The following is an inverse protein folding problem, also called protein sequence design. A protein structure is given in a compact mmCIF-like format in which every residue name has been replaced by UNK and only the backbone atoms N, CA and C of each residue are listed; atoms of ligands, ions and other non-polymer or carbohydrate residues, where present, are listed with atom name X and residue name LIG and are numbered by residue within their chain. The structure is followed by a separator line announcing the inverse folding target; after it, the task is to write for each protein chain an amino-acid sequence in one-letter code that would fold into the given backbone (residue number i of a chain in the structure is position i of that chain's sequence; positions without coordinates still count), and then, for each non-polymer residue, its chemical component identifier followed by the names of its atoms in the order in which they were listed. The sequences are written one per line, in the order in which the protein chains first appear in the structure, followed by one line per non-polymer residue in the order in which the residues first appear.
data_IF_120401532424
#
_entry.id   IF_120401532424
#
_cell.length_a   1.000
_cell.length_b   1.000
_cell.length_c   1.000
_cell.angle_alpha   90.00
_cell.angle_beta   90.00
_cell.angle_gamma   90.00
#
_symmetry.space_group_name_H-M   'P 1'
#
loop_
_entity.id
_entity.type
_entity.pdbx_description
1 polymer ?
#
# COMPACT_ATOMS: atom_id res chain seq x y z
N UNK A 1 42.26 -4.93 -1.49
CA UNK A 1 42.80 -3.52 -0.94
C UNK A 1 41.67 -2.82 -1.37
N UNK A 2 40.46 -2.31 -0.45
CA UNK A 2 40.07 -0.74 -0.33
C UNK A 2 39.16 -0.38 -1.92
N UNK A 3 38.00 -0.57 -1.88
CA UNK A 3 37.03 0.16 -0.51
C UNK A 3 35.49 -0.55 -0.77
N UNK A 4 35.63 -1.38 0.55
CA UNK A 4 33.71 -1.48 -0.09
C UNK A 4 33.49 -0.27 1.27
N UNK A 5 32.49 0.73 0.26
CA UNK A 5 32.52 1.83 -0.24
C UNK A 5 30.81 1.66 1.32
N UNK A 6 31.29 2.21 2.23
CA UNK A 6 31.11 2.19 3.54
C UNK A 6 29.73 3.22 3.20
N UNK A 7 28.67 2.91 2.34
CA UNK A 7 27.63 3.42 2.29
C UNK A 7 26.36 3.72 3.53
N UNK A 8 26.90 5.11 3.60
CA UNK A 8 26.36 5.23 5.66
C UNK A 8 24.86 4.94 5.84
N UNK A 9 24.48 4.00 6.68
CA UNK A 9 22.90 3.61 6.83
C UNK A 9 22.50 5.14 7.15
N UNK A 10 22.81 6.27 7.52
CA UNK A 10 22.26 7.59 7.49
C UNK A 10 22.87 8.43 6.44
N UNK A 11 22.83 8.23 5.15
CA UNK A 11 22.82 9.10 3.52
C UNK A 11 21.23 9.46 3.73
N UNK A 12 20.77 11.09 3.17
CA UNK A 12 19.96 11.33 3.51
C UNK A 12 18.84 10.88 2.28
N UNK A 13 19.68 10.39 1.26
CA UNK A 13 18.47 9.50 0.95
C UNK A 13 17.83 8.14 0.94
N UNK A 14 18.88 7.37 1.88
CA UNK A 14 17.72 6.09 2.71
C UNK A 14 17.55 6.10 3.88
N UNK A 15 17.57 7.54 4.15
CA UNK A 15 16.44 8.00 5.35
C UNK A 15 15.69 8.33 4.97
N UNK A 16 15.16 9.16 4.12
CA UNK A 16 13.83 9.60 2.76
C UNK A 16 13.11 7.81 2.45
N UNK A 17 13.49 7.54 2.07
CA UNK A 17 13.32 6.29 1.11
C UNK A 17 12.56 4.94 2.57
N UNK A 18 13.67 5.31 3.36
CA UNK A 18 13.10 4.27 4.91
C UNK A 18 11.99 5.14 5.57
N UNK A 19 11.75 6.25 6.21
CA UNK A 19 11.04 7.00 6.61
C UNK A 19 9.18 6.65 5.69
N UNK A 20 9.49 6.57 4.23
CA UNK A 20 8.31 7.06 3.45
C UNK A 20 7.97 5.27 3.40
N UNK A 21 9.18 3.91 3.35
CA UNK A 21 8.44 2.47 3.79
C UNK A 21 7.99 2.60 4.72
N UNK A 22 8.18 3.09 6.06
CA UNK A 22 7.62 2.76 7.14
C UNK A 22 6.31 3.71 7.14
N UNK A 23 5.94 4.36 6.66
CA UNK A 23 4.57 5.84 6.62
C UNK A 23 3.58 4.31 5.68
N UNK A 24 4.34 3.76 4.67
CA UNK A 24 3.26 3.10 3.51
C UNK A 24 2.70 2.08 4.15
N UNK A 25 4.23 1.25 5.26
CA UNK A 25 3.85 0.40 5.67
C UNK A 25 2.49 -0.02 6.54
N UNK A 26 2.64 0.94 7.71
CA UNK A 26 1.78 1.40 8.60
C UNK A 26 0.21 1.63 7.76
N UNK A 27 0.08 2.49 6.67
CA UNK A 27 -1.26 2.69 5.96
C UNK A 27 -1.57 1.57 5.55
N UNK A 28 -1.08 0.26 5.02
CA UNK A 28 -1.36 -0.71 4.33
C UNK A 28 -2.25 -1.21 5.69
N UNK A 29 -0.89 -1.68 6.63
CA UNK A 29 -1.49 -2.43 7.61
C UNK A 29 -2.90 -1.68 8.44
N UNK A 30 -2.92 -0.52 8.54
CA UNK A 30 -4.37 -0.15 8.77
C UNK A 30 -5.47 0.14 8.22
N UNK A 31 -5.08 -0.05 7.01
CA UNK A 31 -6.41 -0.52 6.03
C UNK A 31 -6.43 -1.45 6.05
N UNK A 32 -6.04 -2.82 5.89
CA UNK A 32 -6.37 -4.05 5.98
C UNK A 32 -7.40 -4.24 7.74
N UNK A 33 -6.80 -3.57 8.72
CA UNK A 33 -8.13 -3.15 9.24
C UNK A 33 -9.43 -2.08 9.51
N UNK A 34 -8.67 -1.65 8.37
CA UNK A 34 -9.85 -0.62 8.50
C UNK A 34 -11.08 -1.05 7.05
N UNK A 35 -10.76 -1.48 5.76
CA UNK A 35 -12.05 -1.74 5.27
C UNK A 35 -12.87 -2.94 5.60
N UNK A 36 -12.41 -3.62 6.62
CA UNK A 36 -14.03 -4.76 6.85
C UNK A 36 -14.58 -3.81 8.07
N UNK A 37 -13.88 -2.77 8.80
CA UNK A 37 -14.73 -2.30 9.93
C UNK A 37 -15.55 -1.27 9.09
N UNK A 38 -14.95 -0.67 8.11
CA UNK A 38 -15.78 -0.03 7.61
C UNK A 38 -17.01 -0.36 6.81
N UNK A 39 -16.68 -1.64 6.50
CA UNK A 39 -17.92 -2.59 5.49
C UNK A 39 -19.02 -3.04 6.53
N UNK A 40 -18.30 -3.33 7.90
CA UNK A 40 -19.67 -3.63 9.07
C UNK A 40 -20.46 -2.11 9.44
N UNK A 41 -19.86 -0.98 9.90
CA UNK A 41 -19.83 0.28 10.19
C UNK A 41 -21.25 0.73 9.47
N UNK A 42 -20.95 1.01 7.79
CA UNK A 42 -21.54 1.84 6.92
C UNK A 42 -22.20 0.71 6.11
N UNK A 43 -22.06 -0.23 5.89
CA UNK A 43 -22.99 -0.88 5.07
C UNK A 43 -24.03 -2.33 5.24
N UNK A 44 -23.83 -1.90 7.31
CA UNK A 44 -24.43 -3.45 8.16
C UNK A 44 -24.24 -4.98 7.34
N UNK A 45 -22.93 -5.30 7.24
CA UNK A 45 -22.13 -6.10 5.83
C UNK A 45 -22.73 -7.07 7.18
N UNK A 46 -23.27 -8.41 6.62
CA UNK A 46 -23.18 -9.86 7.43
C UNK A 46 -21.73 -10.21 7.75
N UNK A 47 -21.60 -11.21 8.48
CA UNK A 47 -20.12 -12.10 8.13
C UNK A 47 -19.98 -12.76 7.29
N UNK A 48 -20.95 -13.01 6.33
CA UNK A 48 -20.40 -14.21 5.48
C UNK A 48 -19.77 -12.69 4.35
N UNK A 49 -20.74 -11.22 3.82
CA UNK A 49 -20.39 -10.28 3.34
C UNK A 49 -18.69 -9.46 3.28
N UNK A 50 -18.47 -9.35 4.94
CA UNK A 50 -16.97 -9.64 5.55
C UNK A 50 -16.16 -9.80 5.41
N UNK A 51 -16.38 -11.45 4.84
CA UNK A 51 -15.38 -12.29 4.88
C UNK A 51 -15.24 -12.31 3.23
N UNK A 52 -16.31 -11.96 2.32
CA UNK A 52 -15.37 -12.09 0.73
C UNK A 52 -15.30 -10.46 0.32
N UNK A 53 -15.02 -9.68 1.33
CA UNK A 53 -14.65 -8.29 1.18
C UNK A 53 -12.73 -8.65 1.71
N UNK A 54 -12.62 -9.25 2.78
CA UNK A 54 -11.34 -9.65 2.95
C UNK A 54 -10.68 -10.53 2.20
N UNK A 55 -11.90 -11.29 1.21
CA UNK A 55 -11.13 -12.35 0.41
C UNK A 55 -10.82 -10.81 -0.69
N UNK A 56 -11.33 -10.25 -1.95
CA UNK A 56 -11.25 -9.71 -2.61
C UNK A 56 -9.79 -8.32 -2.27
N UNK A 57 -9.44 -8.46 -0.75
CA UNK A 57 -8.30 -7.60 -0.72
C UNK A 57 -7.13 -8.48 -1.13
N UNK A 58 -7.03 -9.70 -0.77
CA UNK A 58 -6.33 -10.13 -0.64
C UNK A 58 -5.89 -11.35 -2.37
N UNK A 59 -6.92 -10.90 -3.16
CA UNK A 59 -7.16 -11.87 -4.21
C UNK A 59 -6.31 -11.06 -5.42
N UNK A 60 -6.03 -9.69 -5.64
CA UNK A 60 -5.04 -9.09 -6.70
C UNK A 60 -3.70 -9.18 -6.24
N UNK A 61 -3.47 -9.52 -4.58
CA UNK A 61 -2.22 -9.22 -4.24
C UNK A 61 -1.61 -11.40 -4.63
N UNK A 62 -2.50 -11.72 -4.34
CA UNK A 62 -2.26 -13.64 -4.72
C UNK A 62 -1.93 -13.46 -6.34
N UNK A 63 -2.85 -12.67 -7.34
CA UNK A 63 -2.79 -13.04 -8.60
C UNK A 63 -1.81 -12.15 -9.30
N UNK A 64 -1.38 -11.03 -9.20
CA UNK A 64 -0.62 -10.18 -9.31
C UNK A 64 0.77 -9.85 -8.67
N UNK A 65 0.88 -10.32 -7.63
CA UNK A 65 2.38 -10.49 -6.56
C UNK A 65 3.38 -10.74 -7.70
N UNK A 66 3.08 -11.86 -8.15
CA UNK A 66 4.13 -12.71 -9.12
C UNK A 66 4.49 -11.43 -10.62
N UNK A 67 3.35 -11.29 -10.71
CA UNK A 67 4.08 -10.84 -12.05
C UNK A 67 4.39 -8.80 -11.62
N UNK A 68 3.69 -8.68 -10.76
CA UNK A 68 4.20 -7.21 -10.22
C UNK A 68 5.77 -7.65 -10.51
N UNK A 69 6.32 -8.63 -9.27
CA UNK A 69 7.73 -8.24 -9.23
C UNK A 69 8.55 -8.41 -10.41
N UNK A 70 8.29 -9.23 -11.28
CA UNK A 70 8.98 -9.18 -12.86
C UNK A 70 8.80 -7.71 -13.69
N UNK A 71 7.65 -7.21 -13.06
CA UNK A 71 7.57 -5.64 -13.79
C UNK A 71 8.34 -5.07 -12.99
N UNK A 72 8.82 -4.75 -11.96
CA UNK A 72 9.14 -3.95 -11.11
C UNK A 72 10.75 -4.15 -11.09
N UNK A 73 11.00 -4.89 -11.74
CA UNK A 73 13.04 -5.34 -11.47
C UNK A 73 13.45 -5.09 -13.05
N UNK A 74 12.43 -4.94 -13.80
CA UNK A 74 12.84 -4.21 -15.44
C UNK A 74 12.96 -2.45 -15.46
N UNK A 75 12.07 -2.23 -14.51
CA UNK A 75 11.86 -0.41 -14.59
C UNK A 75 12.90 -0.02 -13.50
N UNK A 76 12.78 1.86 -13.48
CA UNK A 76 13.33 2.18 -13.04
C UNK A 76 12.73 2.76 -11.32
N UNK A 77 13.33 1.75 -10.31
CA UNK A 77 12.11 1.71 -8.71
C UNK A 77 12.05 2.54 -8.58
N UNK A 78 12.85 3.88 -8.54
CA UNK A 78 12.34 5.44 -8.22
C UNK A 78 11.38 5.75 -8.48
N UNK A 79 10.92 5.19 -10.22
CA UNK A 79 9.77 6.13 -10.45
C UNK A 79 8.31 5.36 -10.21
N UNK A 80 8.73 3.96 -10.31
CA UNK A 80 7.64 3.17 -9.50
C UNK A 80 6.98 2.79 -7.78
N UNK A 81 8.04 3.41 -7.19
CA UNK A 81 7.24 4.04 -5.83
C UNK A 81 6.42 5.21 -5.94
N UNK A 82 7.98 6.13 -6.83
CA UNK A 82 6.24 7.65 -6.49
C UNK A 82 5.32 7.43 -7.26
N UNK A 83 5.06 6.91 -8.33
CA UNK A 83 3.42 6.02 -9.48
C UNK A 83 2.86 5.64 -8.45
N UNK A 84 3.41 4.42 -7.50
CA UNK A 84 2.68 3.97 -6.61
C UNK A 84 1.96 4.68 -5.45
N UNK A 85 2.69 5.11 -4.90
CA UNK A 85 2.55 5.88 -3.67
C UNK A 85 1.61 6.55 -4.34
N UNK A 86 1.85 8.03 -5.04
CA UNK A 86 0.51 8.89 -5.94
C UNK A 86 -0.63 7.97 -6.34
N UNK A 87 -0.74 6.73 -6.79
CA UNK A 87 -1.64 6.07 -6.93
C UNK A 87 -2.48 5.96 -5.64
N UNK A 88 -1.67 5.21 -4.60
CA UNK A 88 -2.30 4.78 -3.24
C UNK A 88 -2.88 5.89 -2.72
N UNK A 89 -2.55 7.65 -2.76
CA UNK A 89 -3.06 8.33 -2.17
C UNK A 89 -4.24 9.04 -2.96
N UNK A 90 -4.32 8.67 -3.92
CA UNK A 90 -5.67 9.63 -4.80
C UNK A 90 -6.73 8.24 -4.86
N UNK A 91 -6.48 7.07 -4.50
CA UNK A 91 -7.50 5.71 -3.90
C UNK A 91 -7.96 6.34 -2.42
N UNK A 92 -7.61 6.70 -1.76
CA UNK A 92 -7.23 6.84 -0.58
C UNK A 92 -8.51 8.00 0.02
N UNK A 93 -7.75 9.03 -0.94
CA UNK A 93 -9.02 10.38 -1.12
C UNK A 93 -10.05 9.93 -1.51
N UNK A 94 -10.65 9.72 -3.11
CA UNK A 94 -11.25 9.00 -3.81
C UNK A 94 -12.58 8.00 -2.95
N UNK A 95 -11.84 6.91 -1.90
CA UNK A 95 -12.56 6.83 -1.09
C UNK A 95 -13.22 7.41 0.07
N UNK A 96 -11.99 8.60 0.81
CA UNK A 96 -12.56 9.88 1.93
C UNK A 96 -14.05 10.18 1.27
N UNK A 97 -13.66 10.52 -0.45
CA UNK A 97 -15.25 11.28 -1.01
C UNK A 97 -16.33 10.60 -0.48
N UNK A 98 -16.10 9.08 -1.04
CA UNK A 98 -17.27 8.97 -0.99
C UNK A 98 -17.93 8.48 -0.14
N UNK A 99 -17.21 8.06 1.06
CA UNK A 99 -18.02 7.62 2.66
C UNK A 99 -18.44 9.05 2.83
N UNK A 100 -18.12 10.40 2.44
CA UNK A 100 -18.47 11.60 2.91
C UNK A 100 -19.71 11.57 2.14
N UNK A 101 -19.55 11.48 1.06
CA UNK A 101 -21.17 11.47 0.32
C UNK A 101 -22.52 10.65 0.85
N UNK A 102 -21.88 9.19 1.47
CA UNK A 102 -22.83 8.65 1.82
C UNK A 102 -23.39 8.93 3.39
N UNK A 103 -22.72 9.41 3.88
CA UNK A 103 -22.89 9.86 5.20
C UNK A 103 -23.87 11.33 5.50
#
# INVERSE_FOLDING_TARGET
DIFMEKKSLFDTNFSILYSSSIINALGNQLSIIAFPLIAIEYFNADSSLTSLVTLFIFLPNLLFSSHVGVFVDKHRKKYILIYSNIVCFLTAISMYVFIDNIN
#
